data_IF_585736638284
#
_entry.id   IF_585736638284
#
_cell.length_a   1.000
_cell.length_b   1.000
_cell.length_c   1.000
_cell.angle_alpha   90.00
_cell.angle_beta   90.00
_cell.angle_gamma   90.00
#
_symmetry.space_group_name_H-M   'P 1'
#
loop_
_entity.id
_entity.type
_entity.pdbx_description
1 polymer ?
#
# COMPACT_ATOMS: atom_id res chain seq x y z
N UNK A 1 -15.70 11.39 -3.64
CA UNK A 1 -15.13 11.14 -4.87
C UNK A 1 -13.72 11.20 -5.24
N UNK A 2 -12.79 11.11 -5.69
CA UNK A 2 -12.90 9.19 -6.65
C UNK A 2 -11.70 8.15 -5.67
N UNK A 3 -12.43 6.55 -6.10
CA UNK A 3 -11.23 6.19 -6.18
C UNK A 3 -9.89 6.58 -6.94
N UNK A 4 -8.98 6.20 -5.82
CA UNK A 4 -7.74 6.57 -6.33
C UNK A 4 -6.86 5.46 -7.26
N UNK A 5 -7.65 5.75 -8.54
CA UNK A 5 -6.93 4.78 -9.58
C UNK A 5 -5.57 4.65 -10.04
N UNK A 6 -5.47 3.67 -9.81
CA UNK A 6 -3.26 3.68 -10.03
C UNK A 6 -3.48 4.31 -11.92
N UNK A 7 -2.57 5.00 -12.14
CA UNK A 7 -2.34 5.15 -13.83
C UNK A 7 -0.85 5.90 -13.86
N UNK A 8 -0.43 5.44 -14.95
CA UNK A 8 1.21 5.19 -15.06
C UNK A 8 1.42 6.73 -15.87
N UNK A 9 1.93 7.23 -15.63
CA UNK A 9 2.62 8.37 -16.76
C UNK A 9 3.78 8.29 -17.29
N UNK A 10 4.06 8.68 -18.58
CA UNK A 10 5.17 8.57 -19.73
C UNK A 10 6.08 9.51 -18.89
N UNK A 11 7.68 9.10 -18.98
CA UNK A 11 8.67 9.99 -18.50
C UNK A 11 9.15 10.68 -19.42
N UNK A 12 8.90 12.32 -18.78
CA UNK A 12 9.33 13.15 -20.26
C UNK A 12 10.47 13.93 -19.71
N UNK A 13 11.40 13.83 -18.69
CA UNK A 13 12.69 14.01 -17.58
C UNK A 13 12.12 14.30 -16.46
N UNK A 14 11.03 13.58 -15.72
CA UNK A 14 10.65 14.14 -14.37
C UNK A 14 10.87 12.72 -13.20
N UNK A 15 12.10 12.09 -14.24
CA UNK A 15 12.58 11.02 -13.35
C UNK A 15 13.70 10.72 -14.47
N UNK A 16 14.67 9.71 -13.68
CA UNK A 16 16.20 9.28 -14.37
C UNK A 16 15.38 8.73 -15.62
N UNK A 17 16.67 8.67 -16.46
CA UNK A 17 16.33 8.85 -17.79
C UNK A 17 16.28 7.27 -18.09
N UNK A 18 16.34 6.33 -17.47
CA UNK A 18 16.08 4.88 -17.28
C UNK A 18 14.69 4.52 -17.33
N UNK A 19 14.44 5.48 -16.27
CA UNK A 19 12.72 5.37 -16.12
C UNK A 19 11.68 5.36 -17.38
N UNK A 20 10.75 4.63 -17.62
CA UNK A 20 10.00 4.81 -18.65
C UNK A 20 8.70 5.23 -18.50
N UNK A 21 8.20 4.30 -17.33
CA UNK A 21 6.63 5.23 -16.65
C UNK A 21 6.80 5.12 -15.33
N UNK A 22 6.08 5.47 -14.93
CA UNK A 22 5.90 6.10 -13.36
C UNK A 22 4.55 5.93 -13.11
N UNK A 23 4.32 5.09 -11.54
CA UNK A 23 3.26 5.41 -10.95
C UNK A 23 3.09 5.84 -9.81
N UNK A 24 2.55 6.75 -8.87
CA UNK A 24 2.51 7.01 -7.48
C UNK A 24 1.38 6.75 -6.98
N UNK A 25 1.64 6.33 -5.60
CA UNK A 25 0.46 6.33 -4.71
C UNK A 25 1.16 6.14 -3.01
N UNK A 26 0.48 6.90 -2.16
CA UNK A 26 0.54 7.52 -0.75
C UNK A 26 2.23 7.70 -1.00
N UNK A 27 3.08 7.01 -0.07
CA UNK A 27 4.05 7.65 0.12
C UNK A 27 5.37 6.67 -0.81
N UNK A 28 4.65 6.11 -1.51
CA UNK A 28 5.32 5.10 -2.75
C UNK A 28 5.40 6.00 -3.97
N UNK A 29 6.24 5.04 -4.61
CA UNK A 29 6.57 5.51 -6.30
C UNK A 29 6.56 3.90 -7.36
N UNK A 30 6.29 3.70 -8.05
CA UNK A 30 6.97 2.70 -8.89
C UNK A 30 7.30 3.26 -10.25
N UNK A 31 8.46 2.88 -10.44
CA UNK A 31 9.27 3.12 -11.88
C UNK A 31 9.90 2.24 -12.60
N UNK A 32 9.00 2.30 -13.73
CA UNK A 32 8.89 1.25 -14.39
C UNK A 32 10.01 1.39 -15.71
N UNK A 33 11.21 0.71 -15.72
CA UNK A 33 12.48 0.86 -16.69
C UNK A 33 11.96 -0.54 -17.75
N UNK A 34 13.14 -0.39 -18.63
CA UNK A 34 13.79 -1.87 -19.90
C UNK A 34 13.50 -2.64 -19.12
N UNK A 35 13.73 -2.96 -17.99
CA UNK A 35 13.99 -4.93 -17.23
C UNK A 35 13.86 -4.62 -15.87
N UNK A 36 13.00 -3.73 -15.15
CA UNK A 36 13.07 -3.95 -13.50
C UNK A 36 11.41 -3.07 -13.31
N UNK A 37 10.73 -3.71 -12.62
CA UNK A 37 9.93 -2.69 -11.85
C UNK A 37 10.31 -2.10 -10.27
N UNK A 38 10.88 -0.61 -10.22
CA UNK A 38 11.74 -0.47 -8.88
C UNK A 38 10.52 -0.13 -8.07
N UNK A 39 10.36 -0.24 -6.84
CA UNK A 39 9.18 0.32 -6.14
C UNK A 39 10.22 1.27 -4.91
N UNK A 40 10.13 2.65 -5.24
CA UNK A 40 10.59 3.35 -4.05
C UNK A 40 9.62 3.84 -3.09
N UNK A 41 10.19 3.69 -1.43
CA UNK A 41 9.36 3.87 -0.71
C UNK A 41 9.67 5.12 -0.02
N UNK A 42 9.19 6.42 0.18
CA UNK A 42 9.42 7.15 1.06
C UNK A 42 9.34 6.47 2.57
N UNK A 43 10.99 7.32 3.61
CA UNK A 43 10.82 6.82 4.81
C UNK A 43 11.35 8.02 5.59
N UNK A 44 11.56 8.09 6.93
CA UNK A 44 12.33 9.01 7.59
C UNK A 44 13.59 9.57 7.51
N UNK A 45 14.42 8.43 6.79
CA UNK A 45 15.59 8.65 7.01
C UNK A 45 15.65 8.80 5.33
N UNK A 46 15.04 8.94 4.20
CA UNK A 46 15.37 8.81 3.10
C UNK A 46 14.37 7.90 1.85
N UNK A 47 15.11 7.37 0.89
CA UNK A 47 13.93 6.69 0.52
C UNK A 47 14.51 4.82 0.06
N UNK A 48 13.67 4.12 0.51
CA UNK A 48 14.37 2.83 0.71
C UNK A 48 13.59 2.20 -0.92
N UNK A 49 14.63 1.36 -1.55
CA UNK A 49 14.11 0.50 -2.96
C UNK A 49 14.29 -0.49 -3.11
N UNK A 50 13.25 -1.37 -3.47
CA UNK A 50 12.96 -2.85 -3.74
C UNK A 50 12.64 -2.58 -5.56
N UNK A 51 13.54 -3.81 -6.00
CA UNK A 51 13.83 -3.77 -7.45
C UNK A 51 13.22 -5.36 -7.87
N UNK A 52 12.23 -5.17 -8.51
CA UNK A 52 11.73 -6.47 -9.56
C UNK A 52 12.79 -6.60 -10.64
N UNK A 53 13.34 -7.62 -10.44
CA UNK A 53 14.10 -7.51 -11.97
C UNK A 53 13.44 -8.89 -13.04
N UNK A 54 13.69 -9.00 -14.14
CA UNK A 54 13.56 -10.13 -14.87
C UNK A 54 15.00 -10.27 -15.06
N UNK A 55 14.97 -11.78 -14.58
CA UNK A 55 16.44 -12.77 -14.64
C UNK A 55 16.31 -13.47 -15.94
N UNK A 56 17.74 -13.69 -16.56
CA UNK A 56 17.87 -14.31 -17.89
C UNK A 56 17.15 -13.87 -19.22
N UNK A 57 16.70 -12.38 -19.06
CA UNK A 57 16.19 -11.78 -20.26
C UNK A 57 17.47 -11.92 -21.58
N UNK A 58 17.12 -11.91 -22.25
CA UNK A 58 18.28 -12.16 -23.84
C UNK A 58 18.48 -10.60 -24.33
N UNK A 59 17.35 -10.18 -24.34
CA UNK A 59 16.90 -8.56 -24.98
C UNK A 59 16.28 -7.62 -24.22
N UNK A 60 16.46 -6.17 -24.02
CA UNK A 60 15.92 -5.40 -22.96
C UNK A 60 13.93 -5.04 -23.51
N UNK A 61 13.34 -5.58 -23.15
CA UNK A 61 12.50 -5.48 -23.42
C UNK A 61 11.67 -3.68 -23.36
N UNK A 62 11.04 -3.25 -24.80
CA UNK A 62 10.36 -1.76 -24.65
C UNK A 62 9.06 -1.30 -23.98
N UNK A 63 8.90 -0.93 -22.96
CA UNK A 63 7.77 -0.21 -22.08
C UNK A 63 6.52 0.29 -22.66
N UNK A 64 5.34 0.06 -23.21
CA UNK A 64 4.47 0.79 -23.85
C UNK A 64 3.13 0.85 -22.99
N UNK A 65 2.67 2.16 -23.41
CA UNK A 65 1.59 2.45 -22.76
C UNK A 65 0.62 2.13 -23.53
N UNK A 66 -0.54 1.44 -22.51
CA UNK A 66 -1.52 1.26 -22.74
C UNK A 66 -2.86 1.72 -22.69
N UNK A 67 -4.09 1.82 -23.00
CA UNK A 67 -5.16 2.25 -22.74
C UNK A 67 -5.01 4.06 -22.57
N UNK A 68 -4.45 4.50 -23.55
CA UNK A 68 -4.27 6.07 -22.73
C UNK A 68 -5.19 6.82 -22.37
N UNK A 69 -5.46 7.71 -21.79
CA UNK A 69 -6.50 8.35 -20.68
C UNK A 69 -6.41 9.88 -21.34
N UNK A 70 -7.52 10.43 -21.18
CA UNK A 70 -7.54 11.78 -21.79
C UNK A 70 -6.94 12.87 -20.55
N UNK A 71 -6.88 12.43 -19.27
CA UNK A 71 -6.13 13.75 -18.66
C UNK A 71 -4.28 13.27 -19.12
N UNK A 72 -3.20 14.46 -18.28
CA UNK A 72 -1.77 14.67 -18.88
C UNK A 72 -1.76 15.20 -17.40
N UNK A 73 -0.45 14.81 -17.16
CA UNK A 73 0.29 15.63 -16.19
C UNK A 73 1.50 16.60 -16.49
N UNK A 74 1.39 17.67 -15.40
CA UNK A 74 2.07 18.98 -15.89
C UNK A 74 3.22 18.85 -14.65
N UNK A 75 4.40 19.31 -14.96
CA UNK A 75 5.32 19.48 -13.59
C UNK A 75 5.64 21.02 -13.88
N UNK A 76 4.99 21.84 -12.79
CA UNK A 76 5.87 23.28 -13.01
C UNK A 76 6.72 23.42 -12.20
N UNK A 77 7.78 23.26 -12.29
CA UNK A 77 8.89 23.39 -11.15
C UNK A 77 9.81 25.02 -11.70
N UNK A 78 9.93 25.57 -10.05
CA UNK A 78 10.34 26.82 -10.57
C UNK A 78 10.27 27.85 -11.23
N UNK A 79 10.58 29.10 -11.57
CA UNK A 79 9.93 30.02 -12.15
C UNK A 79 10.89 30.19 -13.58
N UNK A 80 12.02 28.99 -14.08
CA UNK A 80 12.33 29.16 -15.39
C UNK A 80 11.24 28.10 -16.39
N UNK A 81 10.36 28.94 -17.07
CA UNK A 81 9.44 28.11 -17.86
C UNK A 81 10.25 26.53 -18.93
N UNK A 82 11.47 27.02 -19.19
CA UNK A 82 12.33 25.60 -19.83
C UNK A 82 11.93 24.88 -18.68
N UNK A 83 12.36 24.53 -17.22
CA UNK A 83 12.47 23.29 -16.86
C UNK A 83 10.74 22.47 -16.62
N UNK A 84 10.11 23.20 -17.01
CA UNK A 84 8.77 22.63 -17.00
C UNK A 84 8.61 21.53 -18.00
N UNK A 85 7.74 20.55 -17.22
CA UNK A 85 7.32 19.43 -18.19
C UNK A 85 5.81 19.97 -18.27
N UNK A 86 5.07 19.43 -19.67
CA UNK A 86 3.94 19.96 -20.23
C UNK A 86 3.58 18.33 -20.81
N UNK A 87 2.15 18.20 -20.49
CA UNK A 87 1.47 17.20 -21.33
C UNK A 87 2.21 15.54 -21.39
N UNK A 88 2.53 15.56 -19.88
CA UNK A 88 3.24 13.73 -19.94
C UNK A 88 1.73 13.25 -19.66
N UNK A 89 1.53 11.84 -20.93
CA UNK A 89 0.81 10.95 -21.35
C UNK A 89 -0.07 10.10 -19.87
N UNK A 90 -0.73 9.97 -19.56
CA UNK A 90 -1.21 8.98 -18.69
C UNK A 90 -1.75 7.58 -19.47
N UNK A 91 -1.69 6.42 -18.96
CA UNK A 91 -1.97 5.33 -18.82
C UNK A 91 -2.92 4.65 -18.00
N UNK A 92 -3.76 3.71 -18.21
CA UNK A 92 -4.48 2.78 -17.50
C UNK A 92 -2.98 1.33 -17.13
N UNK A 93 -2.48 1.40 -18.23
CA UNK A 93 -1.63 -0.18 -18.45
C UNK A 93 -0.40 0.60 -18.95
N UNK A 94 0.46 -0.56 -19.00
CA UNK A 94 1.94 -0.57 -18.94
C UNK A 94 2.58 -1.89 -19.49
N UNK A 95 3.00 -2.27 -20.78
CA UNK A 95 2.86 -3.54 -21.62
C UNK A 95 4.34 -3.82 -22.17
N UNK A 96 4.87 -4.93 -21.26
CA UNK A 96 6.26 -5.43 -21.93
C UNK A 96 5.99 -6.19 -23.01
N UNK A 97 6.46 -6.58 -24.03
CA UNK A 97 6.22 -7.82 -25.18
C UNK A 97 7.58 -8.80 -24.83
N UNK A 98 7.51 -9.84 -25.05
CA UNK A 98 7.84 -11.47 -24.92
C UNK A 98 9.32 -10.89 -24.25
N UNK A 99 9.34 -10.33 -22.90
CA UNK A 99 9.97 -10.14 -21.59
C UNK A 99 10.78 -11.79 -21.48
N UNK A 100 10.18 -12.47 -21.36
CA UNK A 100 10.72 -14.07 -22.42
C UNK A 100 10.33 -13.98 -23.72
N UNK A 101 10.54 -15.76 -23.97
CA UNK A 101 10.25 -15.85 -25.22
C UNK A 101 9.08 -16.59 -25.46
N UNK A 102 7.81 -15.61 -25.88
CA UNK A 102 6.06 -16.39 -25.91
C UNK A 102 5.80 -15.38 -24.58
N UNK A 103 6.04 -14.42 -23.61
CA UNK A 103 5.55 -14.13 -22.77
C UNK A 103 5.53 -12.71 -22.41
N UNK A 104 4.62 -12.16 -22.40
CA UNK A 104 4.41 -10.93 -22.30
C UNK A 104 4.36 -10.54 -20.40
N UNK A 105 4.73 -9.05 -20.46
CA UNK A 105 4.36 -8.49 -18.34
C UNK A 105 3.09 -7.51 -18.84
N UNK A 106 2.54 -7.12 -18.17
CA UNK A 106 1.62 -6.21 -17.72
C UNK A 106 1.39 -5.33 -16.47
N UNK A 107 1.44 -4.56 -16.59
CA UNK A 107 1.68 -3.91 -14.97
C UNK A 107 0.07 -2.92 -15.47
N UNK A 108 -0.97 -3.21 -14.26
CA UNK A 108 -2.13 -2.18 -14.30
C UNK A 108 -2.66 -1.90 -13.07
N UNK A 109 -3.22 -1.21 -12.77
CA UNK A 109 -4.35 -0.66 -11.41
C UNK A 109 -5.37 -1.84 -11.83
N UNK A 110 -6.24 -2.47 -10.48
CA UNK A 110 -6.98 -2.91 -10.15
C UNK A 110 -7.91 -2.02 -9.89
N UNK A 111 -9.28 -3.08 -9.58
CA UNK A 111 -10.61 -2.17 -9.23
C UNK A 111 -10.62 -1.26 -7.85
N UNK A 112 -10.09 -2.04 -6.92
CA UNK A 112 -9.39 -1.38 -6.05
C UNK A 112 -8.83 -0.32 -5.67
N UNK A 113 -7.90 -0.07 -6.70
CA UNK A 113 -6.53 0.90 -6.58
C UNK A 113 -5.36 0.76 -6.84
N UNK A 114 -4.77 -0.86 -6.23
CA UNK A 114 -4.17 -1.44 -5.94
C UNK A 114 -3.22 -1.72 -7.50
N UNK A 115 -1.77 -1.74 -7.50
CA UNK A 115 -1.13 -2.01 -8.50
C UNK A 115 -1.04 -3.37 -8.62
N UNK A 116 -0.79 -4.44 -9.38
CA UNK A 116 -1.14 -5.56 -10.19
C UNK A 116 -0.44 -5.71 -10.91
N UNK A 117 0.27 -6.86 -11.75
CA UNK A 117 0.40 -7.15 -12.96
C UNK A 117 0.53 -8.59 -13.21
N UNK A 118 0.36 -8.39 -14.52
CA UNK A 118 0.20 -10.45 -15.28
C UNK A 118 1.49 -10.56 -16.26
N UNK A 119 1.52 -12.20 -16.22
CA UNK A 119 2.55 -12.39 -17.08
C UNK A 119 1.64 -13.39 -17.49
N UNK A 120 1.38 -13.00 -19.35
CA UNK A 120 0.90 -13.64 -20.22
C UNK A 120 1.47 -14.59 -21.27
N UNK A 121 1.35 -15.91 -20.51
CA UNK A 121 2.05 -17.35 -21.25
C UNK A 121 1.23 -17.35 -22.90
N UNK A 122 1.97 -16.85 -23.96
CA UNK A 122 1.43 -17.04 -25.38
C UNK A 122 1.15 -18.48 -25.57
N UNK A 123 0.05 -19.23 -25.82
CA UNK A 123 -0.15 -20.86 -26.80
C UNK A 123 2.13 -21.28 -26.96
N UNK A 124 2.06 -22.25 -26.30
CA UNK A 124 3.33 -23.04 -27.11
C UNK A 124 4.59 -22.57 -26.30
N UNK A 125 4.53 -21.32 -25.54
CA UNK A 125 5.21 -20.78 -24.57
C UNK A 125 5.75 -21.13 -23.33
N UNK A 126 7.25 -21.17 -22.93
CA UNK A 126 7.59 -22.23 -21.78
C UNK A 126 7.35 -20.91 -20.46
N UNK A 127 6.74 -21.45 -19.66
CA UNK A 127 6.37 -20.80 -18.20
C UNK A 127 7.93 -21.14 -17.35
N UNK A 128 8.47 -22.01 -17.82
CA UNK A 128 9.71 -22.10 -16.46
C UNK A 128 10.92 -20.91 -16.73
N UNK A 129 10.47 -20.62 -17.80
CA UNK A 129 11.56 -19.64 -18.08
C UNK A 129 11.70 -18.05 -17.38
N UNK A 130 10.42 -17.87 -16.72
CA UNK A 130 9.99 -16.90 -15.87
C UNK A 130 10.82 -17.19 -14.68
N UNK A 131 11.66 -15.90 -14.00
CA UNK A 131 12.42 -16.01 -13.17
C UNK A 131 12.99 -14.53 -12.90
N UNK A 132 12.40 -14.31 -11.99
CA UNK A 132 12.12 -12.77 -11.27
C UNK A 132 13.43 -12.61 -9.66
N UNK A 133 13.98 -11.76 -9.79
CA UNK A 133 15.17 -11.42 -9.00
C UNK A 133 14.05 -10.29 -7.95
N UNK A 134 14.41 -9.93 -6.69
CA UNK A 134 14.93 -8.76 -5.71
C UNK A 134 15.90 -8.23 -5.63
N UNK A 135 16.21 -7.30 -5.69
CA UNK A 135 16.98 -6.90 -5.50
C UNK A 135 16.87 -5.73 -4.51
N UNK A 136 17.89 -4.92 -3.11
CA UNK A 136 17.38 -4.52 -2.13
C UNK A 136 16.21 -4.99 -1.08
N UNK A 137 15.92 -6.33 -1.68
CA UNK A 137 15.12 -7.04 -0.10
C UNK A 137 15.99 -7.51 0.95
N UNK A 138 16.63 -7.90 1.97
CA UNK A 138 17.04 -8.70 3.20
C UNK A 138 16.61 -9.95 2.71
N UNK A 139 15.70 -10.55 2.67
CA UNK A 139 15.10 -11.79 2.11
C UNK A 139 13.82 -12.27 1.36
N UNK A 140 13.80 -13.08 0.97
CA UNK A 140 12.53 -13.13 -0.41
C UNK A 140 12.15 -14.95 0.38
N UNK A 141 11.26 -14.93 0.62
CA UNK A 141 10.30 -16.83 1.28
C UNK A 141 9.23 -16.32 1.28
N UNK A 142 8.89 -18.10 0.33
CA UNK A 142 7.51 -18.52 0.82
C UNK A 142 6.79 -19.04 1.85
N UNK A 143 5.19 -18.42 2.10
CA UNK A 143 5.02 -19.08 3.10
C UNK A 143 3.85 -20.28 3.52
N UNK A 144 3.40 -20.79 4.22
CA UNK A 144 2.62 -22.00 4.11
C UNK A 144 1.42 -22.00 3.16
N UNK A 145 1.03 -20.82 3.13
CA UNK A 145 -0.24 -20.42 2.01
C UNK A 145 -0.33 -19.85 0.54
N UNK A 146 1.44 -20.14 0.35
CA UNK A 146 1.48 -19.98 -1.12
C UNK A 146 2.36 -18.35 -1.22
N UNK A 147 2.28 -17.38 -0.09
CA UNK A 147 2.60 -16.35 -0.89
C UNK A 147 4.28 -15.65 -0.56
N UNK A 148 4.51 -15.03 -1.06
CA UNK A 148 5.73 -14.87 -1.11
C UNK A 148 5.85 -13.61 -0.60
N UNK A 149 6.99 -13.49 0.56
CA UNK A 149 7.52 -12.77 1.24
C UNK A 149 9.08 -11.71 1.46
N UNK A 150 8.89 -10.34 0.58
CA UNK A 150 9.95 -10.00 0.12
C UNK A 150 10.40 -9.11 1.31
N UNK A 151 11.13 -9.63 2.04
CA UNK A 151 11.32 -8.31 3.32
C UNK A 151 12.39 -6.94 2.77
N UNK A 152 12.03 -6.24 2.90
CA UNK A 152 12.51 -4.66 3.30
C UNK A 152 13.37 -4.26 4.46
N UNK A 153 13.88 -3.53 4.58
CA UNK A 153 14.60 -2.75 6.17
C UNK A 153 13.36 -2.33 6.48
N UNK A 154 12.45 -1.37 5.98
CA UNK A 154 11.35 -0.59 6.57
C UNK A 154 10.40 -1.18 6.18
N UNK A 155 9.74 -3.25 6.39
CA UNK A 155 8.58 -3.63 5.78
C UNK A 155 8.62 -4.94 4.82
N UNK A 156 7.67 -5.40 4.88
CA UNK A 156 7.72 -6.43 3.90
C UNK A 156 6.54 -6.52 2.88
N UNK A 157 7.06 -6.41 1.94
CA UNK A 157 5.93 -6.39 0.66
C UNK A 157 5.46 -8.18 0.51
N UNK A 158 4.58 -8.01 0.38
CA UNK A 158 3.49 -9.51 -0.02
C UNK A 158 2.77 -9.74 -0.76
N UNK A 159 3.51 -10.51 -1.79
CA UNK A 159 2.73 -10.93 -3.11
C UNK A 159 2.26 -12.07 -2.67
N UNK A 160 0.45 -12.39 -2.56
CA UNK A 160 0.18 -13.56 -2.60
C UNK A 160 0.34 -14.88 -3.46
N UNK A 161 -0.07 -16.07 -3.50
CA UNK A 161 0.07 -16.98 -3.94
C UNK A 161 -0.24 -16.44 -5.71
N UNK A 162 -0.11 -17.35 -6.54
CA UNK A 162 -0.06 -16.62 -7.86
C UNK A 162 -1.96 -17.10 -8.50
N UNK A 163 -2.43 -16.70 -8.83
CA UNK A 163 -3.52 -17.00 -9.65
C UNK A 163 -3.55 -17.56 -10.87
N UNK A 164 -3.28 -18.66 -11.36
CA UNK A 164 -3.08 -18.88 -12.42
C UNK A 164 -3.84 -19.39 -13.01
N UNK A 165 -4.74 -18.93 -14.48
CA UNK A 165 -5.53 -20.12 -15.13
C UNK A 165 -5.42 -19.29 -16.24
N UNK A 166 -6.37 -20.39 -17.56
CA UNK A 166 -6.76 -20.42 -19.02
C UNK A 166 -8.46 -19.38 -18.55
N UNK A 167 -8.48 -18.68 -19.59
CA UNK A 167 -9.49 -18.03 -20.11
C UNK A 167 -9.91 -19.37 -21.02
N UNK A 168 -11.51 -19.19 -21.04
CA UNK A 168 -12.27 -20.15 -21.64
C UNK A 168 -13.82 -18.98 -22.14
N UNK A 169 -14.77 -19.32 -23.23
CA UNK A 169 -15.77 -18.02 -23.46
C UNK A 169 -16.41 -18.05 -22.32
N UNK A 170 -16.82 -19.25 -21.14
CA UNK A 170 -17.39 -19.06 -20.20
C UNK A 170 -16.95 -18.66 -18.43
N UNK A 171 -15.91 -18.99 -18.70
CA UNK A 171 -15.40 -18.79 -17.49
C UNK A 171 -13.36 -19.07 -17.40
N UNK A 172 -12.94 -18.79 -16.42
CA UNK A 172 -11.60 -18.58 -16.07
C UNK A 172 -11.54 -20.33 -15.26
N UNK A 173 -10.24 -20.80 -15.93
CA UNK A 173 -9.93 -22.50 -15.91
C UNK A 173 -9.05 -21.93 -14.88
N UNK A 174 -8.77 -22.16 -13.47
CA UNK A 174 -7.58 -22.53 -12.20
C UNK A 174 -6.76 -23.35 -13.23
N UNK A 175 -5.27 -22.98 -13.22
CA UNK A 175 -4.60 -24.06 -13.07
C UNK A 175 -3.80 -23.70 -11.91
N UNK A 176 -3.61 -25.11 -11.09
CA UNK A 176 -2.61 -25.21 -9.76
C UNK A 176 -1.19 -24.32 -10.18
N UNK A 177 -1.10 -23.91 -9.28
CA UNK A 177 0.88 -23.70 -9.68
C UNK A 177 1.03 -22.70 -8.42
N UNK A 178 2.22 -22.74 -8.03
CA UNK A 178 3.31 -21.91 -6.96
C UNK A 178 4.42 -21.22 -7.27
N UNK A 179 5.00 -20.43 -6.41
CA UNK A 179 6.32 -20.03 -6.51
C UNK A 179 6.69 -20.99 -5.83
N UNK A 180 8.46 -20.77 -6.33
CA UNK A 180 9.62 -21.44 -5.95
C UNK A 180 10.70 -20.20 -5.50
N UNK A 181 11.61 -20.21 -4.30
CA UNK A 181 12.38 -19.96 -4.17
C UNK A 181 13.64 -20.37 -3.86
N UNK A 182 14.62 -19.99 -4.60
CA UNK A 182 16.10 -21.17 -4.55
C UNK A 182 16.87 -20.29 -3.74
N UNK A 183 18.01 -20.97 -3.24
CA UNK A 183 18.85 -20.41 -2.06
C UNK A 183 19.46 -18.77 -2.66
N UNK A 184 19.31 -18.61 -3.54
CA UNK A 184 19.88 -17.03 -3.80
C UNK A 184 18.41 -16.43 -3.68
N UNK A 185 17.28 -16.89 -3.56
CA UNK A 185 16.27 -15.59 -3.69
C UNK A 185 16.01 -15.42 -4.69
N UNK A 186 15.99 -16.10 -5.77
CA UNK A 186 15.59 -16.05 -6.98
C UNK A 186 13.73 -16.25 -7.29
N UNK A 187 12.95 -16.04 -7.86
CA UNK A 187 11.52 -16.45 -7.67
C UNK A 187 11.64 -17.28 -9.53
N UNK A 188 11.06 -18.35 -9.14
CA UNK A 188 10.64 -19.12 -10.17
C UNK A 188 8.97 -19.34 -10.21
N UNK A 189 8.21 -19.46 -11.20
CA UNK A 189 7.05 -20.34 -10.88
C UNK A 189 7.00 -21.79 -11.79
N UNK A 190 5.98 -22.61 -11.04
CA UNK A 190 5.83 -23.61 -11.03
C UNK A 190 4.21 -23.71 -11.22
N UNK A 191 3.49 -24.34 -12.61
CA UNK A 191 2.47 -24.84 -13.10
C UNK A 191 2.23 -26.21 -13.35
N UNK A 192 1.03 -26.75 -12.69
CA UNK A 192 0.37 -28.04 -13.02
C UNK A 192 0.07 -28.13 -14.87
N UNK A 193 -0.64 -29.26 -15.44
CA UNK A 193 -0.91 -29.52 -16.97
C UNK A 193 -1.62 -28.27 -17.15
N UNK A 194 -1.61 -28.03 -18.44
CA UNK A 194 -2.52 -26.52 -19.07
C UNK A 194 -2.45 -27.20 -20.57
N UNK A 195 -3.43 -26.38 -20.89
CA UNK A 195 -4.09 -26.56 -22.41
C UNK A 195 -2.81 -25.41 -23.25
N UNK A 196 -1.39 -26.32 -23.57
CA UNK A 196 -0.94 -25.35 -24.46
C UNK A 196 -0.87 -24.66 -25.56
N UNK A 197 -2.55 -25.04 -26.10
CA UNK A 197 -2.71 -24.43 -27.05
C UNK A 197 -3.77 -22.72 -26.62
N UNK A 198 -3.63 -22.78 -25.42
CA UNK A 198 -4.49 -21.43 -25.09
C UNK A 198 -3.25 -20.66 -24.43
N UNK A 199 -3.60 -19.53 -24.13
CA UNK A 199 -2.72 -18.52 -23.02
C UNK A 199 -2.85 -18.59 -21.63
N UNK A 200 -1.69 -18.79 -20.80
CA UNK A 200 -1.86 -18.94 -19.61
C UNK A 200 -1.42 -17.61 -18.96
N UNK A 201 -2.30 -17.12 -17.86
CA UNK A 201 -1.99 -16.12 -17.06
C UNK A 201 -1.67 -16.43 -15.70
N UNK A 202 -0.51 -15.58 -15.48
CA UNK A 202 -0.80 -15.67 -14.35
C UNK A 202 -0.44 -14.38 -13.92
N UNK A 203 -1.31 -14.05 -12.59
CA UNK A 203 -1.65 -13.15 -12.03
C UNK A 203 -1.51 -13.50 -10.56
N UNK A 204 -0.21 -12.55 -9.59
CA UNK A 204 0.19 -12.39 -8.59
C UNK A 204 -0.74 -11.13 -7.90
N UNK A 205 -1.65 -11.29 -6.98
CA UNK A 205 -2.28 -10.49 -5.97
C UNK A 205 -1.24 -10.10 -5.14
N UNK A 206 -0.71 -8.48 -5.26
CA UNK A 206 -0.01 -7.87 -4.58
C UNK A 206 -0.78 -7.73 -2.99
N UNK A 207 -0.24 -7.86 -1.75
CA UNK A 207 -0.93 -6.67 -0.74
C UNK A 207 0.09 -6.50 -0.08
N UNK A 208 -0.04 -4.70 -0.05
CA UNK A 208 1.26 -4.18 0.36
C UNK A 208 0.67 -3.95 2.13
N UNK A 209 1.37 -4.24 3.00
CA UNK A 209 1.35 -4.12 4.36
C UNK A 209 2.80 -3.01 4.60
N UNK A 210 2.15 -2.07 5.16
CA UNK A 210 3.04 -1.12 5.83
C UNK A 210 2.97 -0.62 7.38
N UNK A 211 3.95 -0.28 7.85
CA UNK A 211 4.11 0.22 9.68
C UNK A 211 2.97 0.93 9.68
N UNK A 212 1.85 0.92 10.75
CA UNK A 212 1.20 2.15 10.95
C UNK A 212 1.45 3.09 11.82
N UNK A 213 3.09 4.20 11.91
CA UNK A 213 3.47 4.72 12.48
C UNK A 213 3.84 6.38 11.38
N UNK A 214 4.30 7.34 12.64
CA UNK A 214 5.32 8.59 11.77
C UNK A 214 6.97 8.35 12.05
N UNK A 215 7.23 8.80 12.47
CA UNK A 215 9.05 8.78 12.65
C UNK A 215 9.33 8.76 13.84
N UNK A 216 8.91 8.59 15.03
CA UNK A 216 9.10 8.04 16.19
C UNK A 216 8.60 7.26 17.08
N UNK A 217 8.20 6.50 18.53
CA UNK A 217 7.89 5.32 18.43
C UNK A 217 6.79 5.26 18.97
N UNK A 218 5.99 4.48 18.78
CA UNK A 218 4.47 3.80 18.50
C UNK A 218 4.86 2.52 19.91
N UNK A 219 3.84 2.79 20.77
CA UNK A 219 3.40 2.29 21.54
C UNK A 219 5.08 1.83 22.88
N UNK A 220 5.06 2.79 23.12
CA UNK A 220 6.38 2.94 24.16
C UNK A 220 5.94 2.52 25.44
N UNK A 221 6.10 1.12 25.89
CA UNK A 221 5.97 0.46 27.72
C UNK A 221 4.71 -0.42 27.45
N UNK A 222 4.44 -1.51 27.21
CA UNK A 222 3.56 -3.08 27.52
C UNK A 222 2.26 -2.83 27.20
N UNK A 223 1.41 -3.17 25.83
CA UNK A 223 0.58 -4.55 25.95
C UNK A 223 -0.77 -3.51 25.79
N UNK A 224 -0.97 -2.11 24.84
CA UNK A 224 -1.96 -1.58 25.23
C UNK A 224 -2.92 -0.98 23.52
N UNK A 225 -2.02 -1.25 22.71
CA UNK A 225 -3.19 -1.29 21.27
C UNK A 225 -4.21 -2.15 20.72
N UNK A 226 -5.19 -1.79 20.54
CA UNK A 226 -6.55 -2.39 20.39
C UNK A 226 -6.72 -2.40 18.53
N UNK A 227 -7.25 -3.24 18.37
CA UNK A 227 -8.31 -3.59 17.16
C UNK A 227 -9.46 -3.98 17.04
N UNK A 228 -9.90 -3.34 16.59
CA UNK A 228 -11.78 -4.07 16.45
C UNK A 228 -12.27 -3.77 15.17
N UNK A 229 -13.50 -4.86 14.23
CA UNK A 229 -13.82 -4.57 13.29
C UNK A 229 -15.36 -4.51 13.04
N UNK A 230 -15.69 -3.97 12.09
CA UNK A 230 -17.37 -3.52 11.95
C UNK A 230 -18.06 -4.17 11.51
N UNK A 231 -19.13 -4.63 11.04
CA UNK A 231 -20.34 -5.46 10.16
C UNK A 231 -19.83 -5.25 8.56
N UNK A 232 -18.98 -4.47 8.46
CA UNK A 232 -18.98 -3.95 7.06
C UNK A 232 -17.51 -4.56 6.57
N UNK A 233 -16.34 -5.04 7.86
CA UNK A 233 -15.23 -4.98 7.88
C UNK A 233 -14.14 -4.03 7.72
N UNK A 234 -14.61 -2.80 8.17
CA UNK A 234 -14.24 -1.50 8.31
C UNK A 234 -13.35 -2.40 9.58
N UNK A 235 -11.76 -1.86 9.71
CA UNK A 235 -10.94 -2.23 10.91
C UNK A 235 -10.21 -1.19 11.34
N UNK A 236 -10.46 -0.81 12.85
CA UNK A 236 -10.19 0.14 13.46
C UNK A 236 -9.09 -0.14 14.84
N UNK A 237 -8.04 1.10 14.72
CA UNK A 237 -6.79 0.72 15.21
C UNK A 237 -7.09 2.13 16.15
N UNK A 238 -6.38 1.89 17.72
CA UNK A 238 -5.84 2.37 18.66
C UNK A 238 -4.80 2.26 19.32
N UNK A 239 -4.28 3.58 20.37
CA UNK A 239 -2.98 2.82 20.61
C UNK A 239 -2.32 4.57 21.15
N UNK A 240 -0.65 4.68 21.25
CA UNK A 240 -0.50 5.51 21.73
C UNK A 240 0.71 6.08 20.66
N UNK A 241 0.73 7.50 20.51
CA UNK A 241 2.05 7.77 19.63
C UNK A 241 2.62 9.12 19.66
N UNK A 242 3.74 8.96 19.96
CA UNK A 242 5.09 10.05 19.71
C UNK A 242 5.39 11.34 18.84
N UNK A 243 4.92 10.45 18.01
CA UNK A 243 4.82 11.06 16.02
C UNK A 243 4.47 12.05 15.79
N UNK A 244 5.25 13.20 15.50
CA UNK A 244 4.45 14.67 15.19
C UNK A 244 3.63 14.04 13.66
N UNK A 245 4.03 13.91 13.07
CA UNK A 245 4.01 13.16 11.42
C UNK A 245 3.17 11.62 11.39
N UNK A 246 2.52 11.22 12.32
CA UNK A 246 1.82 9.97 12.39
C UNK A 246 0.54 10.27 10.75
N UNK A 247 0.43 8.85 10.22
CA UNK A 247 -0.35 9.11 8.78
C UNK A 247 -1.71 9.87 9.32
N UNK A 248 -1.80 10.64 8.88
CA UNK A 248 -3.11 11.45 9.40
C UNK A 248 -3.96 11.33 7.90
N UNK A 249 -5.20 10.91 7.80
CA UNK A 249 -6.30 10.48 6.98
C UNK A 249 -7.23 11.88 6.31
N UNK A 250 -7.70 11.63 5.36
CA UNK A 250 -8.41 13.18 4.60
C UNK A 250 -8.73 14.14 5.42
N UNK A 251 -9.81 14.15 6.54
CA UNK A 251 -10.17 14.78 7.72
C UNK A 251 -9.64 14.59 8.90
N UNK A 252 -8.63 14.17 9.58
CA UNK A 252 -8.69 13.98 11.25
C UNK A 252 -9.23 14.87 12.15
N UNK A 253 -9.49 14.44 13.40
CA UNK A 253 -10.71 15.44 13.91
C UNK A 253 -9.23 16.18 14.86
N UNK A 254 -7.62 16.34 15.03
CA UNK A 254 -6.68 16.80 15.03
C UNK A 254 -5.90 16.56 14.11
N UNK A 255 -4.85 17.62 13.66
CA UNK A 255 -3.86 17.40 12.24
C UNK A 255 -2.66 17.43 13.40
N UNK A 256 -2.53 17.40 14.75
CA UNK A 256 -0.93 17.69 15.54
C UNK A 256 -1.05 17.27 16.43
N UNK A 257 -0.06 16.40 17.16
CA UNK A 257 -0.45 15.89 18.52
C UNK A 257 0.16 17.40 19.71
N UNK A 258 -0.90 17.09 20.76
CA UNK A 258 -0.95 18.03 21.44
C UNK A 258 0.00 18.32 22.61
N UNK A 259 0.27 16.88 22.99
CA UNK A 259 1.12 16.76 23.84
C UNK A 259 2.81 15.95 23.70
N UNK A 260 3.40 15.14 24.86
CA UNK A 260 4.29 14.66 24.56
C UNK A 260 4.17 12.74 24.37
N UNK A 261 2.87 12.73 24.07
CA UNK A 261 2.29 12.03 23.44
C UNK A 261 0.97 11.78 23.89
N UNK A 262 -0.06 11.46 22.30
CA UNK A 262 -1.43 11.03 22.58
C UNK A 262 -1.94 10.02 21.81
N UNK A 263 -3.35 10.06 21.99
CA UNK A 263 -4.14 8.54 21.54
C UNK A 263 -4.15 8.73 20.04
N UNK A 264 -3.79 7.82 19.41
CA UNK A 264 -4.63 7.82 17.91
C UNK A 264 -6.02 6.81 18.07
N UNK A 265 -6.44 7.29 16.34
CA UNK A 265 -7.44 6.55 16.05
C UNK A 265 -7.39 6.82 14.71
N UNK A 266 -7.72 4.84 13.85
CA UNK A 266 -7.42 4.93 12.70
C UNK A 266 -8.18 3.62 12.02
N UNK A 267 -9.18 3.96 11.13
CA UNK A 267 -9.84 3.28 10.34
C UNK A 267 -9.31 3.39 9.02
N UNK A 268 -9.36 1.59 8.81
CA UNK A 268 -9.10 1.21 7.57
C UNK A 268 -11.03 0.72 6.65
N UNK A 269 -10.48 0.23 5.70
CA UNK A 269 -11.76 -0.35 4.46
C UNK A 269 -11.19 -1.67 4.55
N UNK A 270 -12.08 -2.24 4.45
CA UNK A 270 -11.82 -3.78 3.89
C UNK A 270 -10.29 -4.28 2.99
N UNK A 271 -10.36 -2.93 2.45
CA UNK A 271 -9.07 -3.34 1.24
C UNK A 271 -8.19 -2.43 1.69
N UNK A 272 -7.74 -2.43 3.22
CA UNK A 272 -6.45 -2.01 3.72
C UNK A 272 -6.60 0.02 3.30
N UNK A 273 -7.58 0.68 2.92
CA UNK A 273 -7.07 1.76 2.45
C UNK A 273 -7.60 2.57 3.67
N UNK A 274 -6.79 3.39 4.40
CA UNK A 274 -6.89 4.14 5.35
C UNK A 274 -8.33 5.49 4.64
N UNK A 275 -9.17 5.01 5.82
CA UNK A 275 -9.92 5.86 5.76
C UNK A 275 -9.93 7.33 6.35
N UNK A 276 -9.44 7.39 7.78
CA UNK A 276 -9.13 8.03 8.75
C UNK A 276 -8.48 7.60 9.46
N UNK A 277 -7.20 8.51 10.37
CA UNK A 277 -6.39 8.60 10.85
C UNK A 277 -6.50 9.83 11.47
N UNK A 278 -6.38 10.32 13.24
CA UNK A 278 -6.72 11.68 13.91
C UNK A 278 -5.95 11.34 15.12
N UNK A 279 -4.86 12.28 16.07
CA UNK A 279 -4.55 12.25 17.31
C UNK A 279 -5.94 12.19 17.70
N UNK A 280 -6.00 11.63 19.43
CA UNK A 280 -7.33 12.12 20.28
C UNK A 280 -6.31 12.49 21.80
N UNK A 281 -5.81 13.95 21.84
CA UNK A 281 -5.02 13.73 23.01
C UNK A 281 -5.20 15.95 23.46
N UNK A 282 -4.24 15.63 24.80
CA UNK A 282 -4.34 17.58 24.66
C UNK A 282 -2.90 17.83 24.76
N UNK A 283 -2.19 18.51 25.82
CA UNK A 283 -0.94 19.25 25.83
C UNK A 283 0.07 18.23 26.78
N UNK A 284 -0.94 16.85 27.44
CA UNK A 284 0.03 16.30 28.21
C UNK A 284 0.20 14.90 27.21
N UNK A 285 0.21 13.77 28.42
CA UNK A 285 0.24 12.52 28.04
C UNK A 285 -1.21 11.95 28.13
N UNK A 286 -1.45 11.81 26.78
CA UNK A 286 -2.99 10.42 26.30
C UNK A 286 -2.34 9.33 25.63
N UNK A 287 -3.53 8.31 26.23
CA UNK A 287 -2.65 7.18 25.50
C UNK A 287 -4.60 6.08 25.35
N UNK A 288 -4.20 5.62 23.94
CA UNK A 288 -5.82 4.85 24.52
C UNK A 288 -5.32 3.08 24.19
N UNK A 289 -6.53 2.84 24.92
CA UNK A 289 -6.18 1.25 25.53
C UNK A 289 -7.19 0.48 25.09
N UNK A 290 -8.70 0.77 24.30
CA UNK A 290 -9.71 0.02 23.63
C UNK A 290 -10.56 0.75 22.79
N UNK A 291 -10.22 0.07 21.86
CA UNK A 291 -11.32 0.59 20.91
C UNK A 291 -12.59 -0.51 20.80
N UNK A 292 -13.97 -0.16 20.43
CA UNK A 292 -15.10 -0.88 20.00
C UNK A 292 -15.84 -0.08 18.42
N UNK A 293 -16.49 -0.79 17.98
CA UNK A 293 -16.91 -0.14 16.43
C UNK A 293 -18.58 -0.57 16.42
N UNK A 294 -19.52 0.49 16.43
CA UNK A 294 -21.39 0.25 16.58
C UNK A 294 -21.28 -0.37 14.93
N UNK A 295 -22.61 -0.81 14.61
CA UNK A 295 -23.34 -1.52 13.29
C UNK A 295 -23.09 0.21 12.31
N UNK A 296 -23.02 1.38 12.48
CA UNK A 296 -23.15 2.71 12.01
C UNK A 296 -21.79 3.32 11.54
N UNK A 297 -20.23 2.71 11.69
CA UNK A 297 -19.26 2.54 12.28
C UNK A 297 -19.02 3.83 12.79
N UNK A 298 -19.31 4.21 13.84
CA UNK A 298 -18.81 4.97 15.07
C UNK A 298 -17.79 4.20 15.94
N UNK A 299 -16.79 4.79 16.50
CA UNK A 299 -15.63 4.25 16.95
C UNK A 299 -15.61 4.67 18.43
N UNK A 300 -15.64 3.89 19.39
CA UNK A 300 -15.65 4.34 20.83
C UNK A 300 -14.46 4.12 21.25
N UNK A 301 -13.74 4.64 21.95
CA UNK A 301 -12.60 4.80 22.63
C UNK A 301 -12.07 5.04 23.45
N UNK A 302 -11.45 4.32 24.78
CA UNK A 302 -11.18 4.18 26.62
C UNK A 302 -9.40 4.20 26.40
N UNK A 303 -9.38 5.09 27.31
CA UNK A 303 -7.63 5.43 27.83
C UNK A 303 -7.79 6.28 28.69
N UNK A 304 -6.80 6.48 29.25
CA UNK A 304 -6.81 7.92 29.91
C UNK A 304 -6.13 8.92 29.67
N UNK A 305 -6.15 10.11 30.28
CA UNK A 305 -5.85 11.23 29.53
C UNK A 305 -4.86 12.19 31.13
N UNK A 306 -3.34 12.55 31.08
CA UNK A 306 -3.01 13.63 31.88
C UNK A 306 -3.59 15.03 30.97
N UNK A 307 -4.23 15.55 30.20
CA UNK A 307 -4.31 16.56 29.90
C UNK A 307 -5.56 17.21 30.25
N UNK A 308 -4.83 18.61 30.96
CA UNK A 308 -6.16 19.61 31.08
C UNK A 308 -6.88 19.98 30.15
N UNK A 309 -7.08 20.10 29.05
CA UNK A 309 -7.61 20.53 27.33
C UNK A 309 -7.57 19.18 26.61
N UNK A 310 -7.95 17.90 27.33
CA UNK A 310 -8.37 16.93 26.36
C UNK A 310 -9.31 17.37 25.56
N UNK A 311 -9.58 17.11 24.06
CA UNK A 311 -10.81 17.36 23.42
C UNK A 311 -11.80 16.41 23.75
N UNK A 312 -12.80 17.43 24.12
CA UNK A 312 -14.38 16.96 24.65
C UNK A 312 -15.54 17.14 23.95
N UNK A 313 -16.60 16.65 24.13
CA UNK A 313 -18.04 16.89 23.37
C UNK A 313 -18.80 16.55 24.45
N UNK A 314 -19.96 16.59 24.53
CA UNK A 314 -20.98 16.30 25.89
C UNK A 314 -20.70 15.99 27.16
N UNK A 315 -19.45 16.10 27.25
CA UNK A 315 -18.87 15.52 28.52
C UNK A 315 -19.49 15.99 29.69
N UNK A 316 -20.09 14.80 30.67
CA UNK A 316 -20.26 14.47 32.24
C UNK A 316 -19.45 15.23 32.93
N UNK A 317 -18.10 15.00 32.56
CA UNK A 317 -16.83 15.61 34.09
C UNK A 317 -16.27 16.50 33.21
N UNK A 318 -16.23 17.50 33.07
CA UNK A 318 -15.55 18.91 32.45
C UNK A 318 -13.92 19.15 32.76
N UNK A 319 -13.33 18.39 33.56
CA UNK A 319 -12.07 18.71 34.02
C UNK A 319 -11.44 17.46 35.07
N UNK A 320 -9.86 17.19 34.51
CA UNK A 320 -9.64 15.89 35.20
C UNK A 320 -9.78 16.22 36.75
N UNK A 321 -9.83 15.34 37.08
CA UNK A 321 -10.01 15.19 38.75
C UNK A 321 -8.79 14.51 39.48
N UNK A 322 -8.01 14.08 38.96
CA UNK A 322 -6.77 14.27 39.61
C UNK A 322 -5.65 14.59 38.25
N UNK A 323 -4.40 13.38 38.55
CA UNK A 323 -3.02 13.76 38.03
C UNK A 323 -2.71 12.44 36.32
N UNK A 324 -4.03 11.63 36.68
CA UNK A 324 -4.30 11.02 35.22
C UNK A 324 -5.94 10.41 35.45
N UNK A 325 -7.05 10.63 34.57
CA UNK A 325 -8.14 10.28 34.39
C UNK A 325 -8.15 9.60 33.31
N UNK A 326 -9.41 8.80 33.30
CA UNK A 326 -9.86 7.37 32.22
C UNK A 326 -10.91 8.32 31.52
N UNK A 327 -10.54 8.26 30.24
CA UNK A 327 -11.56 8.87 29.00
C UNK A 327 -12.97 7.56 28.52
N UNK A 328 -13.72 8.29 28.02
CA UNK A 328 -14.73 7.66 26.95
C UNK A 328 -14.68 8.45 25.58
N UNK A 329 -14.27 8.55 24.67
CA UNK A 329 -14.61 8.84 23.50
C UNK A 329 -15.35 8.31 22.24
N UNK A 330 -16.54 8.95 21.60
CA UNK A 330 -17.07 8.25 20.85
C UNK A 330 -17.06 9.08 19.36
N UNK A 331 -16.32 8.68 18.27
CA UNK A 331 -15.91 9.42 17.15
C UNK A 331 -16.80 9.20 16.11
N UNK A 332 -17.37 9.71 15.32
CA UNK A 332 -18.11 9.44 13.91
C UNK A 332 -17.66 8.75 13.19
N UNK A 333 -18.35 8.25 12.21
CA UNK A 333 -17.43 7.12 11.35
C UNK A 333 -17.08 7.98 10.26
N UNK A 334 -16.65 9.45 9.86
CA UNK A 334 -16.17 10.14 9.12
C UNK A 334 -14.17 10.37 10.23
N UNK A 335 -14.31 10.09 11.32
CA UNK A 335 -13.29 10.62 12.12
C UNK A 335 -13.42 11.71 12.54
N UNK A 336 -14.04 13.05 12.03
CA UNK A 336 -13.65 14.03 11.67
C UNK A 336 -14.53 15.11 13.26
N UNK A 337 -15.01 14.52 13.86
CA UNK A 337 -15.92 14.95 15.15
C UNK A 337 -16.08 13.67 16.13
N UNK A 338 -16.16 14.02 17.30
CA UNK A 338 -16.43 13.99 18.83
C UNK A 338 -17.61 13.69 18.81
N UNK A 339 -19.22 12.97 19.02
CA UNK A 339 -20.19 12.80 19.36
C UNK A 339 -20.35 12.67 21.11
N UNK A 340 -19.43 12.49 22.02
CA UNK A 340 -19.58 12.33 23.33
C UNK A 340 -17.76 12.32 23.63
N UNK A 341 -17.32 12.58 24.69
CA UNK A 341 -16.10 12.39 25.60
C UNK A 341 -16.22 12.98 26.97
#
# INVERSE_FOLDING_TARGET
SGANTVYFEANKGQADDGVAFIARGGDASLHLTAADAVLAMATDSGTETVRMGLSGIETMPDAVGGDRQAGVINYYLGNDGKQWIEGAATYKQVHYKDVYEGVDLVYYGNRAGDLEFDLKVKPGADPSRISLDYTGAASIRKTAEGDLVIKADKGEIVQKAPLIYQETEDAKVIVPGDYRVNANGQVTIETDQYDEKKTLVIDPIIQFSTYLGGSSDENDNARHGQVDMDASGNIYVTGRTTSLDFPLGITPLDSARGGASDAFVSKFDSSNNLIYSTYLGGSAIDEGFGIAADGSGNAYVTGTTASTDFPRANAEQAAIGGGNDVFVSKLNAAGGALEYS
#
